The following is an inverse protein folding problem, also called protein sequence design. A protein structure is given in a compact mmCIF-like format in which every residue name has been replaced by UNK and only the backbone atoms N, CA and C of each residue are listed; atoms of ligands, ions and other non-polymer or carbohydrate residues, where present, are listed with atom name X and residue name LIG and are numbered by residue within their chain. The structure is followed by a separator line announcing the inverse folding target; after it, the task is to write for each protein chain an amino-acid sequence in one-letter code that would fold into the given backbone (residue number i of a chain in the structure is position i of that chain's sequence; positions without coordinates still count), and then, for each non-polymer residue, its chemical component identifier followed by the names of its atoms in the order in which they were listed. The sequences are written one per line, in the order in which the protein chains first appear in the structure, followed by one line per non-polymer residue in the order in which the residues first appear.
data_IF_051491889937
#
_entry.id   IF_051491889937
#
_cell.length_a   1.000
_cell.length_b   1.000
_cell.length_c   1.000
_cell.angle_alpha   90.00
_cell.angle_beta   90.00
_cell.angle_gamma   90.00
#
_symmetry.space_group_name_H-M   'P 1'
#
loop_
_entity.id
_entity.type
_entity.pdbx_description
1 polymer ?
#
# COMPACT_ATOMS: atom_id res chain seq x y z
N UNK A 1 20.90 -49.99 -42.34
CA UNK A 1 21.37 -48.17 -42.22
C UNK A 1 19.64 -47.81 -41.99
N UNK A 2 19.88 -47.00 -40.94
CA UNK A 2 18.55 -46.91 -39.56
C UNK A 2 18.29 -45.40 -40.49
N UNK A 3 16.89 -45.47 -40.75
CA UNK A 3 16.30 -43.57 -41.15
C UNK A 3 15.90 -43.09 -39.63
N UNK A 4 16.51 -41.81 -40.25
CA UNK A 4 16.50 -40.90 -39.10
C UNK A 4 14.71 -40.16 -38.92
N UNK A 5 13.76 -40.73 -38.02
CA UNK A 5 12.51 -40.06 -38.25
C UNK A 5 12.86 -38.21 -37.99
N UNK A 6 12.37 -37.25 -38.84
CA UNK A 6 12.49 -35.78 -38.36
C UNK A 6 11.37 -35.53 -37.61
N UNK A 7 12.10 -35.47 -36.23
CA UNK A 7 11.18 -34.71 -35.20
C UNK A 7 10.78 -33.33 -35.61
N UNK A 8 9.70 -33.24 -35.86
CA UNK A 8 9.20 -31.76 -36.19
C UNK A 8 8.64 -31.37 -34.83
N UNK A 9 9.64 -30.37 -34.07
CA UNK A 9 9.12 -29.61 -32.87
C UNK A 9 7.90 -28.78 -33.14
N UNK A 10 6.48 -29.13 -32.46
CA UNK A 10 5.34 -28.42 -32.66
C UNK A 10 5.36 -27.06 -31.65
N UNK A 11 4.91 -26.09 -32.31
CA UNK A 11 4.83 -24.61 -31.95
C UNK A 11 3.97 -24.54 -30.30
N UNK A 12 3.94 -24.22 -29.70
CA UNK A 12 3.28 -23.68 -28.46
C UNK A 12 2.90 -22.48 -27.93
N UNK A 13 2.02 -21.91 -27.82
CA UNK A 13 1.45 -20.59 -27.63
C UNK A 13 0.70 -20.18 -26.16
N UNK A 14 1.17 -19.36 -25.40
CA UNK A 14 0.21 -19.13 -23.94
C UNK A 14 0.09 -17.61 -23.95
N UNK A 15 -1.03 -17.05 -23.28
CA UNK A 15 -1.53 -15.79 -22.91
C UNK A 15 -1.66 -15.43 -21.98
N UNK A 16 -1.09 -14.18 -21.41
CA UNK A 16 -1.22 -14.02 -19.66
C UNK A 16 -2.45 -13.25 -19.82
N UNK A 17 -3.24 -12.96 -19.08
CA UNK A 17 -4.19 -11.64 -18.83
C UNK A 17 -4.05 -11.53 -17.18
N UNK A 18 -3.56 -9.56 -17.24
CA UNK A 18 -3.64 -9.64 -15.72
C UNK A 18 -5.25 -8.72 -15.46
N UNK A 19 -5.88 -9.19 -14.54
CA UNK A 19 -7.11 -8.52 -14.19
C UNK A 19 -6.89 -7.51 -12.97
N UNK A 20 -7.66 -6.37 -12.89
CA UNK A 20 -7.51 -5.28 -11.78
C UNK A 20 -8.71 -4.75 -11.27
N UNK A 21 -8.36 -4.23 -9.80
CA UNK A 21 -9.33 -3.73 -9.21
C UNK A 21 -8.66 -2.43 -8.49
N UNK A 22 -9.27 -1.47 -9.06
CA UNK A 22 -8.86 -0.35 -8.10
C UNK A 22 -9.75 0.80 -7.27
N UNK A 23 -9.36 1.10 -6.04
CA UNK A 23 -10.12 2.27 -4.89
C UNK A 23 -8.98 2.89 -4.48
N UNK A 24 -9.75 3.89 -4.07
CA UNK A 24 -8.92 5.13 -3.11
C UNK A 24 -10.06 5.26 -1.87
N UNK A 25 -8.83 5.57 -0.92
CA UNK A 25 -9.47 5.55 0.26
C UNK A 25 -8.60 6.96 1.32
N UNK A 26 -9.72 8.03 1.76
CA UNK A 26 -9.13 8.97 2.48
C UNK A 26 -9.50 8.66 4.20
N UNK A 27 -8.06 8.89 4.81
CA UNK A 27 -7.87 9.05 6.39
C UNK A 27 -8.43 10.34 6.89
N UNK A 28 -9.03 10.87 7.64
CA UNK A 28 -8.56 12.29 8.00
C UNK A 28 -8.34 11.95 9.61
N UNK A 29 -7.24 12.75 9.88
CA UNK A 29 -7.09 12.89 11.41
C UNK A 29 -7.17 14.04 12.04
N UNK A 30 -7.73 14.00 12.94
CA UNK A 30 -8.62 15.31 13.53
C UNK A 30 -7.43 15.47 14.98
N UNK A 31 -7.41 16.71 15.10
CA UNK A 31 -7.07 16.86 16.45
C UNK A 31 -5.91 16.12 16.78
N UNK A 32 -4.81 16.35 15.50
CA UNK A 32 -3.79 16.14 15.54
C UNK A 32 -2.83 16.22 17.18
N UNK A 33 -3.06 17.44 17.63
CA UNK A 33 -2.03 17.64 18.92
C UNK A 33 -2.02 16.63 19.79
N UNK A 34 -3.64 15.96 19.96
CA UNK A 34 -3.68 14.97 21.53
C UNK A 34 -3.27 13.90 21.17
N UNK A 35 -2.58 13.45 19.45
CA UNK A 35 -1.83 12.24 19.28
C UNK A 35 -0.26 12.69 19.17
N UNK A 36 0.37 14.01 19.23
CA UNK A 36 1.50 14.38 19.24
C UNK A 36 1.90 13.91 20.75
N UNK A 37 3.55 12.84 20.60
CA UNK A 37 3.37 12.53 22.29
C UNK A 37 2.91 11.03 22.85
N UNK A 38 2.52 10.26 21.64
CA UNK A 38 2.17 9.18 21.81
C UNK A 38 2.98 7.81 22.12
N UNK A 39 4.40 8.37 21.70
CA UNK A 39 5.91 7.52 21.94
C UNK A 39 5.84 6.43 19.89
N UNK A 40 7.16 6.37 20.07
CA UNK A 40 7.43 5.71 19.00
C UNK A 40 7.21 4.10 18.82
N UNK A 41 6.55 4.45 17.26
CA UNK A 41 5.54 3.01 17.47
C UNK A 41 4.81 2.49 17.63
N UNK A 42 3.92 3.47 18.26
CA UNK A 42 2.61 3.55 18.22
C UNK A 42 1.85 4.33 17.23
N UNK A 43 0.43 3.65 16.91
CA UNK A 43 -0.04 4.31 15.33
C UNK A 43 -1.81 4.21 15.64
N UNK A 44 -2.40 5.36 15.28
CA UNK A 44 -3.92 5.07 14.73
C UNK A 44 -4.36 4.18 13.60
N UNK A 45 -5.05 3.69 13.19
CA UNK A 45 -5.64 3.10 12.06
C UNK A 45 -6.88 3.50 11.46
N UNK A 46 -7.07 3.30 10.59
CA UNK A 46 -8.50 4.04 9.22
C UNK A 46 -9.14 3.12 9.51
N UNK A 47 -10.14 3.46 9.45
CA UNK A 47 -11.73 2.14 9.61
C UNK A 47 -10.60 0.86 8.35
N UNK A 48 -11.46 0.02 8.20
CA UNK A 48 -11.60 -0.82 7.29
C UNK A 48 -12.02 -0.71 5.77
N UNK A 49 -11.12 -0.62 4.75
CA UNK A 49 -11.98 -0.40 2.96
C UNK A 49 -11.36 -1.38 2.52
N UNK A 50 -12.15 -1.95 1.39
CA UNK A 50 -12.12 -3.09 0.37
C UNK A 50 -12.15 -2.91 -0.70
N UNK A 51 -10.62 -3.79 -1.05
CA UNK A 51 -10.18 -3.26 -2.64
C UNK A 51 -9.79 -4.57 -2.88
N UNK A 52 -9.91 -5.08 -4.34
CA UNK A 52 -9.70 -6.24 -5.14
C UNK A 52 -10.31 -7.33 -4.38
N UNK A 53 -10.98 -7.36 -3.61
CA UNK A 53 -11.51 -8.86 -2.39
C UNK A 53 -10.60 -8.78 -1.18
N UNK A 54 -9.78 -8.07 -0.86
CA UNK A 54 -9.26 -7.47 0.05
C UNK A 54 -9.56 -6.65 0.96
N UNK A 55 -9.19 -6.78 2.61
CA UNK A 55 -9.34 -5.91 3.31
C UNK A 55 -8.13 -4.79 3.70
N UNK A 56 -8.30 -4.00 3.95
CA UNK A 56 -7.05 -2.56 4.28
C UNK A 56 -7.29 -1.86 5.31
N UNK A 57 -6.10 -1.51 5.96
CA UNK A 57 -6.03 -0.35 6.68
C UNK A 57 -5.09 0.90 6.28
N UNK A 58 -5.10 2.08 6.60
CA UNK A 58 -4.04 2.90 6.71
C UNK A 58 -3.37 2.98 8.45
N UNK A 59 -2.42 2.76 8.45
CA UNK A 59 -1.47 3.11 10.18
C UNK A 59 -0.77 4.15 10.11
N UNK A 60 -1.35 4.98 10.69
CA UNK A 60 -0.69 6.37 10.93
C UNK A 60 0.23 6.50 12.46
N UNK A 61 1.53 6.84 11.98
CA UNK A 61 2.18 6.78 13.11
C UNK A 61 2.80 8.62 13.57
N UNK A 62 2.25 8.67 14.56
CA UNK A 62 1.94 10.45 14.71
C UNK A 62 3.69 10.43 15.45
N UNK A 63 4.52 10.12 15.99
CA UNK A 63 5.90 10.27 16.45
C UNK A 63 6.73 9.24 16.01
N UNK A 64 6.90 9.09 14.67
CA UNK A 64 8.14 8.70 14.20
C UNK A 64 9.56 9.31 14.49
N UNK A 65 10.74 9.07 14.05
CA UNK A 65 12.26 9.07 13.96
C UNK A 65 12.47 10.64 13.77
N UNK A 66 12.92 11.63 14.28
CA UNK A 66 13.64 12.71 14.19
C UNK A 66 12.13 13.55 13.86
N UNK A 67 11.44 13.79 14.87
CA UNK A 67 10.56 15.25 14.38
C UNK A 67 9.58 14.78 13.31
N UNK A 68 9.44 13.54 12.87
CA UNK A 68 8.22 13.23 11.71
C UNK A 68 7.33 12.31 11.87
N UNK A 69 6.18 12.15 11.18
CA UNK A 69 5.24 11.34 11.21
C UNK A 69 5.04 10.92 10.08
N UNK A 70 4.69 9.05 9.98
CA UNK A 70 4.39 8.41 8.98
C UNK A 70 3.26 7.65 8.81
N UNK A 71 2.86 7.58 7.65
CA UNK A 71 1.83 6.33 7.23
C UNK A 71 2.40 5.16 6.29
N UNK A 72 1.28 4.26 6.57
CA UNK A 72 1.70 3.01 5.95
C UNK A 72 0.29 2.32 5.86
N UNK A 73 0.51 1.29 4.26
CA UNK A 73 -0.74 0.80 4.37
C UNK A 73 -0.98 -0.69 5.21
N UNK A 74 -1.57 -1.20 5.57
CA UNK A 74 -1.91 -2.93 5.95
C UNK A 74 -2.97 -3.87 5.16
N UNK A 75 -2.41 -4.74 5.09
CA UNK A 75 -3.56 -5.99 4.80
C UNK A 75 -4.32 -6.41 6.04
N UNK A 76 -5.70 -6.16 5.93
CA UNK A 76 -5.74 -6.90 6.84
C UNK A 76 -6.49 -8.61 6.43
N UNK A 77 -5.78 -9.43 7.25
CA UNK A 77 -5.71 -10.78 7.24
C UNK A 77 -5.15 -11.44 6.63
N UNK A 78 -5.55 -12.63 5.83
CA UNK A 78 -4.03 -13.23 4.88
C UNK A 78 -4.40 -12.84 3.02
N UNK A 79 -3.38 -13.09 2.73
CA UNK A 79 -3.26 -13.52 0.90
C UNK A 79 -4.19 -14.83 0.67
N UNK A 80 -5.72 -14.62 0.47
CA UNK A 80 -6.33 -15.71 -0.02
C UNK A 80 -5.88 -16.59 -1.60
N UNK A 81 -4.24 -15.66 -2.16
CA UNK A 81 -4.30 -16.48 -3.29
C UNK A 81 -2.79 -16.07 -3.66
N UNK A 82 -2.04 -16.91 -4.12
CA UNK A 82 -0.90 -16.54 -4.92
C UNK A 82 -0.78 -15.65 -6.09
N UNK A 83 0.21 -14.69 -5.68
CA UNK A 83 0.81 -14.21 -7.11
C UNK A 83 0.21 -12.76 -7.14
N UNK A 84 -0.67 -12.20 -6.42
CA UNK A 84 -1.22 -11.08 -5.97
C UNK A 84 -0.40 -9.67 -5.72
N UNK A 85 -0.48 -9.36 -6.91
CA UNK A 85 0.45 -7.85 -6.43
C UNK A 85 -0.52 -6.57 -6.26
N UNK A 86 0.13 -5.57 -5.77
CA UNK A 86 -0.65 -4.58 -5.09
C UNK A 86 0.10 -3.42 -5.20
N UNK A 87 -0.22 -2.40 -6.20
CA UNK A 87 0.24 -0.80 -6.20
C UNK A 87 -0.54 -0.20 -5.20
N UNK A 88 0.14 0.22 -4.74
CA UNK A 88 -0.42 1.89 -3.27
C UNK A 88 0.33 2.93 -3.92
N UNK A 89 -0.36 3.99 -3.50
CA UNK A 89 0.04 5.36 -3.51
C UNK A 89 -0.57 6.70 -2.39
N UNK A 90 0.79 6.51 -1.30
CA UNK A 90 0.19 7.04 -0.32
C UNK A 90 0.29 8.56 0.02
N UNK A 91 -0.01 9.75 0.16
CA UNK A 91 0.01 10.92 0.25
C UNK A 91 -0.63 11.42 1.46
N UNK A 92 0.02 12.38 2.27
CA UNK A 92 -0.29 13.58 3.08
C UNK A 92 -0.91 15.23 2.69
N UNK A 93 -2.18 15.27 2.87
CA UNK A 93 -3.02 16.00 2.14
C UNK A 93 -2.93 16.90 3.36
N UNK A 94 -3.20 18.41 3.37
CA UNK A 94 -3.32 19.46 3.82
C UNK A 94 -4.65 19.48 4.11
N UNK A 95 -5.70 20.58 4.77
CA UNK A 95 -7.04 21.27 4.83
C UNK A 95 -7.53 22.06 3.48
N UNK A 96 -6.47 22.29 2.53
CA UNK A 96 -6.85 22.68 1.02
C UNK A 96 -6.82 21.24 -0.42
N UNK A 97 -6.64 20.00 0.70
CA UNK A 97 -6.89 19.08 -0.30
C UNK A 97 -5.45 18.84 -1.17
N UNK A 98 -4.78 19.73 -0.84
CA UNK A 98 -3.45 19.05 -1.76
C UNK A 98 -1.89 18.79 -0.80
N UNK A 99 -1.35 18.21 -1.57
CA UNK A 99 0.22 17.52 -0.55
C UNK A 99 0.72 18.71 0.20
N UNK A 100 0.87 18.31 1.28
CA UNK A 100 2.18 19.03 2.14
C UNK A 100 3.29 19.35 0.87
N UNK A 101 3.90 20.98 1.07
CA UNK A 101 4.61 21.59 0.30
C UNK A 101 6.00 20.37 1.05
N UNK A 102 6.63 19.85 0.04
CA UNK A 102 7.31 18.83 0.33
C UNK A 102 7.75 17.60 0.93
N UNK A 103 6.21 17.23 0.78
CA UNK A 103 5.83 16.16 0.91
C UNK A 103 5.51 15.11 -0.24
N UNK A 104 6.52 14.22 -1.02
CA UNK A 104 5.71 13.68 -2.23
C UNK A 104 5.39 12.53 -2.21
N UNK A 105 3.76 12.13 -2.66
CA UNK A 105 3.47 10.74 -2.58
C UNK A 105 4.24 10.03 -2.76
N UNK A 106 4.21 8.52 -1.88
CA UNK A 106 5.42 7.32 -2.19
C UNK A 106 4.11 6.66 -3.07
N UNK A 107 4.78 5.86 -4.15
CA UNK A 107 3.95 4.62 -4.40
C UNK A 107 5.17 3.42 -4.20
N UNK A 108 4.23 2.56 -3.91
CA UNK A 108 4.80 0.91 -4.01
C UNK A 108 4.50 0.27 -4.74
N UNK A 109 4.99 -0.88 -5.13
CA UNK A 109 4.49 -2.40 -5.52
C UNK A 109 4.78 -3.61 -4.56
N UNK A 110 4.45 -4.07 -4.11
CA UNK A 110 4.35 -5.44 -3.57
C UNK A 110 3.65 -6.95 -3.77
N UNK A 111 4.02 -7.79 -3.91
CA UNK A 111 3.42 -9.07 -3.76
C UNK A 111 2.99 -9.52 -2.25
N UNK A 112 1.78 -9.78 -2.31
CA UNK A 112 1.49 -10.50 -1.06
C UNK A 112 1.71 -12.15 -0.78
N UNK A 113 2.52 -11.99 0.32
CA UNK A 113 2.89 -13.26 0.79
C UNK A 113 1.76 -14.40 0.80
N UNK A 114 1.84 -15.54 0.31
CA UNK A 114 0.71 -16.53 0.45
C UNK A 114 0.77 -17.11 2.06
N UNK A 115 -0.27 -17.17 2.53
CA UNK A 115 -0.48 -17.73 3.95
C UNK A 115 -0.30 -16.72 4.55
N UNK A 116 0.74 -16.13 5.23
CA UNK A 116 0.86 -15.00 6.22
C UNK A 116 -0.03 -14.34 6.78
N UNK A 117 -0.20 -14.79 7.98
CA UNK A 117 -1.33 -13.57 8.79
C UNK A 117 -0.58 -12.57 9.31
N UNK A 118 -0.96 -11.09 9.23
CA UNK A 118 -0.53 -9.80 9.87
C UNK A 118 0.84 -9.35 9.83
N UNK A 119 1.49 -10.20 8.61
CA UNK A 119 2.54 -9.07 7.93
C UNK A 119 2.01 -7.52 7.64
N UNK A 120 3.36 -6.99 8.11
CA UNK A 120 2.88 -5.23 7.55
C UNK A 120 3.76 -5.44 6.25
N UNK A 121 2.87 -5.71 5.07
CA UNK A 121 3.58 -6.46 3.62
C UNK A 121 4.20 -4.56 3.50
N UNK A 122 3.50 -3.65 3.90
CA UNK A 122 4.07 -2.39 3.31
C UNK A 122 5.20 -1.76 4.43
N UNK A 123 5.53 -2.62 5.54
CA UNK A 123 6.32 -2.43 6.62
C UNK A 123 7.67 -1.77 6.19
N UNK A 124 8.33 -1.83 4.61
CA UNK A 124 9.36 -1.26 4.23
C UNK A 124 9.61 0.39 4.41
N UNK A 125 10.61 0.81 4.95
CA UNK A 125 10.51 2.15 4.95
C UNK A 125 10.51 3.02 3.50
N UNK A 126 10.53 2.55 2.41
CA UNK A 126 10.19 3.14 1.31
C UNK A 126 9.13 2.93 0.98
N UNK A 127 8.09 2.07 1.46
CA UNK A 127 6.66 1.56 1.70
C UNK A 127 5.87 3.26 2.27
N UNK A 128 6.51 3.87 3.19
CA UNK A 128 5.83 4.82 4.09
C UNK A 128 5.93 6.10 3.52
N UNK A 129 4.85 6.44 3.51
CA UNK A 129 5.04 8.45 3.10
C UNK A 129 4.89 9.14 4.81
N UNK A 130 5.93 9.63 4.71
CA UNK A 130 6.48 10.93 5.42
C UNK A 130 6.47 12.10 5.68
N UNK A 131 5.92 12.77 6.60
CA UNK A 131 5.68 14.36 6.72
C UNK A 131 6.35 14.56 7.99
N UNK A 132 7.35 16.10 7.96
CA UNK A 132 7.32 16.45 9.14
C UNK A 132 6.13 17.03 10.53
N UNK A 133 6.38 16.81 11.93
CA UNK A 133 5.30 17.20 12.49
C UNK A 133 5.25 18.22 12.58
N UNK A 134 5.70 19.34 12.62
CA UNK A 134 6.00 20.79 12.31
C UNK A 134 4.53 21.24 11.33
N UNK A 135 4.02 20.59 10.53
CA UNK A 135 3.98 20.61 9.20
C UNK A 135 1.95 20.34 9.66
N UNK A 136 1.86 19.18 10.67
CA UNK A 136 0.17 18.54 10.99
C UNK A 136 0.36 19.59 12.23
N UNK A 137 1.49 20.07 13.29
CA UNK A 137 0.52 21.00 14.08
C UNK A 137 0.30 22.31 13.49
N UNK A 138 0.54 22.54 12.39
CA UNK A 138 0.43 23.86 12.25
C UNK A 138 -1.17 23.70 11.62
N UNK A 139 -1.58 22.74 10.69
CA UNK A 139 -2.75 22.91 10.32
C UNK A 139 -3.81 22.07 11.06
N UNK A 140 -2.94 21.60 12.14
CA UNK A 140 -4.36 20.96 13.14
C UNK A 140 -4.74 19.75 12.96
N UNK A 141 -5.27 19.57 11.98
CA UNK A 141 -5.54 18.02 11.07
C UNK A 141 -4.96 18.08 9.89
N UNK A 142 -4.81 16.88 9.52
CA UNK A 142 -4.65 16.02 8.07
C UNK A 142 -4.79 15.05 7.88
N UNK A 143 -5.28 14.78 6.13
CA UNK A 143 -5.98 13.88 5.59
C UNK A 143 -4.68 13.00 5.14
N UNK A 144 -4.94 11.58 5.02
CA UNK A 144 -3.45 10.55 4.31
C UNK A 144 -4.85 10.23 3.61
N UNK A 145 -4.24 10.10 2.12
CA UNK A 145 -4.96 9.06 0.86
C UNK A 145 -4.06 8.42 0.73
N UNK A 146 -4.71 7.03 0.09
CA UNK A 146 -4.19 6.13 -0.38
C UNK A 146 -4.97 5.66 -1.32
N UNK A 147 -4.44 5.48 -2.72
CA UNK A 147 -4.92 4.98 -4.20
C UNK A 147 -4.39 3.65 -4.40
N UNK A 148 -5.06 2.51 -4.47
CA UNK A 148 -4.81 1.36 -4.45
C UNK A 148 -5.36 0.54 -5.80
N UNK A 149 -4.55 -0.21 -6.23
CA UNK A 149 -4.56 -1.09 -7.42
C UNK A 149 -3.78 -2.57 -6.72
N UNK A 150 -5.22 -3.95 -6.98
CA UNK A 150 -4.82 -4.98 -7.02
C UNK A 150 -4.58 -5.62 -8.67
N UNK A 151 -3.92 -6.30 -8.31
CA UNK A 151 -4.01 -6.87 -9.60
C UNK A 151 -3.80 -8.85 -9.21
N UNK A 152 -3.88 -9.30 -10.44
CA UNK A 152 -3.81 -10.81 -10.05
C UNK A 152 -4.13 -10.96 -11.93
N UNK A 153 -2.96 -11.63 -12.27
CA UNK A 153 -1.96 -12.79 -13.47
C UNK A 153 -2.79 -13.86 -13.66
N UNK A 154 -3.86 -14.59 -14.58
CA UNK A 154 -4.85 -15.19 -15.16
C UNK A 154 -3.99 -15.94 -16.32
N UNK A 155 -3.20 -17.47 -16.20
CA UNK A 155 -2.69 -17.85 -17.15
C UNK A 155 -4.05 -18.59 -18.29
N UNK A 156 -4.43 -18.43 -19.54
CA UNK A 156 -5.19 -18.84 -20.13
C UNK A 156 -4.85 -19.16 -21.73
#
# INVERSE_FOLDING_TARGET
MGNFSSWCGGETSSRCVTKTATGAHKFEVTNYSLLDGMGAGNCVSSNTFSVGGYDWCINFFPDAYSGCAFACLCLQGTAKEPGVMVKSTLSFLGSDGKPYKGTEPVTATRTLPFSHVGIEIFSGWEDRVIVEKSKLQADGCCTIRCDLTVMRNTVA
#
